data_IF_983313351069
#
_entry.id   IF_983313351069
#
_cell.length_a   1.000
_cell.length_b   1.000
_cell.length_c   1.000
_cell.angle_alpha   90.00
_cell.angle_beta   90.00
_cell.angle_gamma   90.00
#
_symmetry.space_group_name_H-M   'P 1'
#
loop_
_entity.id
_entity.type
_entity.pdbx_description
1 polymer ?
#
# COMPACT_ATOMS: atom_id res chain seq x y z
N UNK A 1 -5.14 -10.51 -33.37
CA UNK A 1 -6.00 -10.65 -32.24
C UNK A 1 -5.51 -10.99 -30.90
N UNK A 2 -4.46 -11.90 -31.20
CA UNK A 2 -3.49 -11.79 -29.73
C UNK A 2 -3.24 -10.39 -28.95
N UNK A 3 -2.83 -9.17 -29.12
CA UNK A 3 -2.09 -7.93 -28.61
C UNK A 3 -3.66 -7.23 -27.98
N UNK A 4 -4.92 -7.33 -28.44
CA UNK A 4 -6.20 -6.83 -27.94
C UNK A 4 -5.97 -7.63 -26.59
N UNK A 5 -6.62 -9.26 -26.64
CA UNK A 5 -6.97 -9.42 -25.24
C UNK A 5 -5.62 -9.49 -24.28
N UNK A 6 -3.86 -9.83 -24.74
CA UNK A 6 -2.97 -9.40 -23.55
C UNK A 6 -3.41 -7.81 -23.22
N UNK A 7 -3.98 -7.13 -23.90
CA UNK A 7 -3.84 -5.68 -23.13
C UNK A 7 -4.89 -5.49 -22.24
N UNK A 8 -6.11 -6.35 -22.45
CA UNK A 8 -7.56 -6.67 -21.55
C UNK A 8 -7.02 -7.39 -20.41
N UNK A 9 -6.27 -8.08 -20.48
CA UNK A 9 -5.91 -8.83 -19.21
C UNK A 9 -4.77 -8.03 -18.62
N UNK A 10 -4.01 -7.62 -19.26
CA UNK A 10 -3.43 -6.19 -18.21
C UNK A 10 -4.06 -5.34 -17.82
N UNK A 11 -4.64 -5.14 -18.35
CA UNK A 11 -6.03 -3.42 -17.86
C UNK A 11 -6.93 -4.02 -16.71
N UNK A 12 -7.18 -5.25 -17.06
CA UNK A 12 -7.83 -6.08 -15.89
C UNK A 12 -7.15 -5.96 -14.25
N UNK A 13 -5.59 -6.25 -14.60
CA UNK A 13 -4.80 -6.35 -13.58
C UNK A 13 -4.18 -5.07 -12.89
N UNK A 14 -4.47 -3.74 -13.31
CA UNK A 14 -3.77 -2.76 -13.07
C UNK A 14 -5.14 -2.76 -11.54
N UNK A 15 -4.36 -2.34 -10.51
CA UNK A 15 -5.31 -1.38 -9.31
C UNK A 15 -5.62 -0.60 -9.68
N UNK A 16 -6.91 -0.17 -9.68
CA UNK A 16 -7.88 1.05 -10.14
C UNK A 16 -7.40 2.28 -9.02
N UNK A 17 -6.87 2.50 -7.87
CA UNK A 17 -6.22 3.98 -7.37
C UNK A 17 -5.29 3.47 -7.05
N UNK A 18 -3.92 4.59 -7.89
CA UNK A 18 -2.97 4.36 -7.77
C UNK A 18 -2.03 5.96 -7.83
N UNK A 19 -1.40 6.19 -7.21
CA UNK A 19 -1.21 7.13 -6.92
C UNK A 19 0.16 8.18 -8.10
N UNK A 20 0.00 9.11 -8.47
CA UNK A 20 1.00 9.81 -9.47
C UNK A 20 1.90 9.73 -9.20
N UNK A 21 3.03 8.77 -8.87
CA UNK A 21 4.32 8.94 -8.73
C UNK A 21 5.31 9.84 -9.96
N UNK A 22 5.84 10.45 -9.79
CA UNK A 22 7.37 11.02 -10.54
C UNK A 22 8.32 10.89 -9.92
N UNK A 23 9.93 11.28 -10.92
CA UNK A 23 10.80 10.71 -10.67
C UNK A 23 10.89 12.20 -10.32
N UNK A 24 12.02 12.34 -8.98
CA UNK A 24 12.20 13.23 -7.92
C UNK A 24 11.43 12.89 -6.72
N UNK A 25 10.24 12.28 -6.81
CA UNK A 25 9.33 12.36 -6.02
C UNK A 25 9.67 11.44 -4.55
N UNK A 26 9.80 12.30 -3.05
CA UNK A 26 10.06 10.98 -2.19
C UNK A 26 8.91 10.46 -2.05
N UNK A 27 8.99 8.81 -1.55
CA UNK A 27 8.02 8.10 -1.36
C UNK A 27 7.94 7.29 -0.20
N UNK A 28 7.06 7.03 0.33
CA UNK A 28 7.05 6.01 1.32
C UNK A 28 6.63 4.89 0.45
N UNK A 29 7.24 3.41 0.28
CA UNK A 29 6.30 2.02 -0.19
C UNK A 29 6.14 1.21 0.68
N UNK A 30 4.97 0.72 0.92
CA UNK A 30 4.67 -0.12 1.87
C UNK A 30 4.62 -1.39 1.18
N UNK A 31 5.37 -2.72 1.49
CA UNK A 31 5.53 -3.83 1.05
C UNK A 31 5.33 -5.21 1.81
N UNK A 32 4.31 -6.05 1.23
CA UNK A 32 3.66 -7.36 2.37
C UNK A 32 4.91 -8.57 1.73
N UNK A 33 5.71 -8.86 2.54
CA UNK A 33 6.97 -9.38 2.61
C UNK A 33 6.55 -11.24 3.34
N UNK A 34 6.31 -12.08 2.64
CA UNK A 34 6.34 -13.35 3.47
C UNK A 34 7.21 -14.37 3.78
N UNK A 35 7.18 -14.46 5.05
CA UNK A 35 7.92 -15.05 6.14
C UNK A 35 7.65 -16.54 6.62
N UNK A 36 7.71 -17.59 5.77
CA UNK A 36 7.08 -18.51 5.97
C UNK A 36 5.43 -18.51 5.99
N UNK A 37 4.91 -18.98 6.78
CA UNK A 37 3.52 -18.71 6.80
C UNK A 37 2.62 -17.38 7.01
N UNK A 38 3.78 -16.62 7.88
CA UNK A 38 3.49 -15.56 8.17
C UNK A 38 3.75 -14.31 7.06
N UNK A 39 2.31 -13.10 7.21
CA UNK A 39 3.12 -11.82 6.01
C UNK A 39 3.66 -10.83 6.58
N UNK A 40 4.53 -9.68 6.73
CA UNK A 40 5.41 -9.04 7.49
C UNK A 40 4.93 -7.68 6.62
N UNK A 41 4.79 -6.20 6.82
CA UNK A 41 4.86 -5.30 6.04
C UNK A 41 6.10 -4.97 6.57
N UNK A 42 6.84 -4.61 5.14
CA UNK A 42 8.09 -3.58 5.45
C UNK A 42 7.83 -2.33 4.52
N UNK A 43 8.53 -0.98 5.46
CA UNK A 43 8.03 0.04 4.63
C UNK A 43 9.75 0.57 4.11
N UNK A 44 9.78 0.88 2.60
CA UNK A 44 10.85 1.74 2.14
C UNK A 44 10.79 2.84 1.76
N UNK A 45 11.66 3.61 2.49
CA UNK A 45 11.15 5.51 2.28
C UNK A 45 12.85 5.93 1.57
N UNK A 46 12.26 6.33 0.25
CA UNK A 46 13.42 7.26 -0.22
C UNK A 46 12.89 7.50 -1.67
N UNK A 47 14.04 8.37 -2.35
CA UNK A 47 13.87 9.10 -3.45
C UNK A 47 13.71 8.24 -5.06
N UNK A 48 12.73 8.83 -5.90
CA UNK A 48 12.68 7.92 -7.19
C UNK A 48 13.01 8.62 -8.07
N UNK A 49 14.68 7.49 -8.33
CA UNK A 49 15.32 7.97 -9.28
C UNK A 49 14.43 7.37 -10.91
N UNK A 50 13.95 6.76 -11.32
CA UNK A 50 13.33 6.56 -12.71
C UNK A 50 11.73 6.02 -12.25
N UNK A 51 10.58 6.18 -13.30
CA UNK A 51 9.71 5.68 -13.78
C UNK A 51 9.31 5.33 -14.96
N UNK A 52 8.79 3.63 -14.86
CA UNK A 52 9.31 2.83 -16.09
C UNK A 52 7.98 2.63 -16.57
N UNK A 53 7.35 3.18 -18.17
CA UNK A 53 6.04 2.67 -18.03
C UNK A 53 4.58 3.03 -17.60
N UNK A 54 4.61 3.73 -16.91
CA UNK A 54 3.55 4.48 -16.05
C UNK A 54 2.47 4.32 -16.08
N UNK A 55 1.91 4.35 -17.76
CA UNK A 55 0.56 4.08 -17.67
C UNK A 55 0.16 2.71 -18.26
N UNK A 56 1.39 1.83 -18.26
CA UNK A 56 0.86 0.19 -17.95
C UNK A 56 1.10 -0.90 -17.07
N UNK A 57 0.20 -1.63 -16.85
CA UNK A 57 -0.13 -2.88 -16.01
C UNK A 57 1.58 -3.32 -15.53
N UNK A 58 2.54 -3.18 -16.44
CA UNK A 58 3.76 -3.10 -15.88
C UNK A 58 4.22 -1.85 -15.36
N UNK A 59 4.27 -0.97 -14.85
CA UNK A 59 4.11 0.28 -14.81
C UNK A 59 5.35 0.24 -13.11
N UNK A 60 6.83 1.11 -13.19
CA UNK A 60 7.75 0.33 -12.20
C UNK A 60 8.28 1.58 -11.85
N UNK A 61 8.74 1.35 -10.24
CA UNK A 61 9.22 2.59 -9.92
C UNK A 61 10.83 2.00 -9.54
N UNK A 62 11.39 3.08 -9.84
CA UNK A 62 12.86 2.38 -8.62
C UNK A 62 13.16 3.87 -7.82
N UNK A 63 13.14 2.90 -6.79
CA UNK A 63 13.60 4.07 -5.45
C UNK A 63 14.70 3.65 -4.44
N UNK A 64 15.55 4.56 -4.41
CA UNK A 64 16.94 4.96 -3.92
C UNK A 64 17.10 5.70 -2.44
N UNK A 65 17.12 4.76 -1.54
CA UNK A 65 17.88 5.30 -0.09
C UNK A 65 19.42 5.34 0.10
N UNK A 66 19.81 6.14 0.63
CA UNK A 66 21.31 6.02 1.33
C UNK A 66 21.37 5.66 2.75
N UNK A 67 21.63 4.49 3.62
CA UNK A 67 21.69 3.88 4.33
C UNK A 67 23.06 3.56 4.80
N UNK A 68 23.57 4.38 6.17
CA UNK A 68 25.07 4.51 6.20
C UNK A 68 26.19 4.44 5.48
N UNK A 69 25.82 5.59 4.76
CA UNK A 69 26.68 5.78 3.30
C UNK A 69 26.68 4.93 2.51
N UNK A 70 25.68 3.60 2.30
CA UNK A 70 25.48 2.74 0.97
C UNK A 70 24.20 3.20 0.40
N UNK A 71 24.60 3.11 -0.68
CA UNK A 71 22.76 3.72 -1.46
C UNK A 71 22.25 2.43 -1.86
N UNK A 72 21.49 2.08 -1.09
CA UNK A 72 20.14 0.88 -1.67
C UNK A 72 19.24 1.20 -2.99
N UNK A 73 19.10 0.65 -4.21
CA UNK A 73 18.28 0.56 -4.70
C UNK A 73 17.20 -1.09 -4.48
N UNK A 74 15.71 -0.03 -4.80
CA UNK A 74 15.06 -0.88 -4.79
C UNK A 74 14.07 -0.76 -5.84
N UNK A 75 13.32 -1.64 -7.01
CA UNK A 75 12.80 -1.71 -7.54
C UNK A 75 11.08 -2.30 -7.47
N UNK A 76 9.97 -1.31 -7.40
CA UNK A 76 8.53 -1.41 -7.33
C UNK A 76 7.99 -1.92 -8.70
N UNK A 77 7.13 -2.86 -8.61
CA UNK A 77 5.98 -3.08 -9.48
C UNK A 77 4.71 -2.03 -8.94
N UNK A 78 4.02 -0.95 -9.41
CA UNK A 78 3.16 -0.30 -8.50
C UNK A 78 1.73 -0.90 -8.64
N UNK A 79 1.46 -1.73 -9.66
CA UNK A 79 0.19 -3.07 -9.64
C UNK A 79 0.73 -4.14 -9.18
N UNK A 80 1.86 -4.23 -8.48
CA UNK A 80 2.19 -5.83 -7.68
C UNK A 80 1.29 -6.14 -6.37
N UNK A 81 0.79 -7.09 -6.48
CA UNK A 81 -0.36 -7.30 -5.55
C UNK A 81 0.67 -7.34 -3.71
N UNK A 82 2.14 -7.58 -4.32
CA UNK A 82 3.02 -7.16 -3.00
C UNK A 82 3.39 -5.58 -2.59
N UNK A 83 3.14 -4.90 -3.30
CA UNK A 83 3.00 -3.37 -3.04
C UNK A 83 1.36 -3.37 -2.62
N UNK A 84 1.51 -2.60 -1.48
CA UNK A 84 0.46 -2.76 -0.73
C UNK A 84 -0.24 -0.73 -1.03
N UNK A 85 0.61 0.12 -0.50
CA UNK A 85 0.50 1.17 -0.30
C UNK A 85 1.83 1.83 -0.70
N UNK A 86 1.65 3.67 -2.01
CA UNK A 86 2.84 4.03 -2.14
C UNK A 86 2.33 5.53 -1.82
N UNK A 87 2.61 5.87 -1.04
CA UNK A 87 2.57 7.69 -0.35
C UNK A 87 3.40 8.44 -0.32
N UNK A 88 3.50 9.75 -1.52
CA UNK A 88 4.53 10.71 -1.49
C UNK A 88 4.30 11.78 -0.51
N UNK A 89 5.59 11.79 0.46
CA UNK A 89 6.02 12.76 1.25
C UNK A 89 6.87 13.53 0.96
N UNK A 90 7.19 14.05 -0.41
CA UNK A 90 7.87 14.93 -0.91
C UNK A 90 8.10 15.36 -2.10
N UNK A 91 7.59 16.33 -2.85
CA UNK A 91 7.96 16.51 -4.21
C UNK A 91 8.93 17.48 -4.64
N UNK A 92 9.97 17.35 -6.08
CA UNK A 92 10.94 17.61 -6.22
C UNK A 92 10.42 18.43 -7.72
N UNK A 93 11.31 19.37 -7.84
CA UNK A 93 11.44 19.34 -9.35
C UNK A 93 12.22 19.09 -9.60
N UNK A 94 12.19 18.46 -11.19
CA UNK A 94 13.42 17.78 -11.82
C UNK A 94 13.18 17.81 -13.28
N UNK A 95 13.97 17.90 -14.61
CA UNK A 95 13.95 18.06 -15.74
C UNK A 95 13.85 16.90 -16.56
N UNK A 96 14.41 15.77 -15.98
CA UNK A 96 14.72 14.29 -16.55
C UNK A 96 14.30 12.93 -15.73
N UNK A 97 13.76 12.48 -16.45
CA UNK A 97 12.84 11.31 -16.18
C UNK A 97 13.54 10.51 -15.03
N UNK A 98 14.90 10.09 -15.88
CA UNK A 98 15.95 9.25 -15.20
C UNK A 98 16.75 9.89 -14.21
N UNK A 99 17.16 9.79 -13.32
CA UNK A 99 18.11 10.67 -12.47
C UNK A 99 19.09 9.35 -11.85
N UNK A 100 19.24 8.95 -12.60
CA UNK A 100 21.12 8.13 -12.25
C UNK A 100 21.86 8.95 -11.88
N UNK A 101 22.33 9.96 -12.33
CA UNK A 101 23.55 10.65 -11.73
C UNK A 101 23.97 10.88 -10.49
N UNK A 102 22.44 10.98 -9.75
CA UNK A 102 22.26 11.19 -8.10
C UNK A 102 22.93 9.33 -7.59
N UNK A 103 23.64 8.58 -8.10
CA UNK A 103 23.97 7.70 -7.75
C UNK A 103 25.32 8.23 -7.36
N UNK A 104 26.64 9.23 -7.97
CA UNK A 104 27.87 9.81 -8.26
C UNK A 104 27.53 11.09 -7.03
N UNK A 105 25.95 11.22 -6.77
CA UNK A 105 26.37 12.61 -6.06
C UNK A 105 26.33 12.13 -4.48
N UNK A 106 26.90 12.89 -3.31
CA UNK A 106 26.57 12.75 -2.13
C UNK A 106 26.63 14.03 -1.27
N UNK A 107 25.90 14.49 -0.10
CA UNK A 107 25.78 15.42 0.05
C UNK A 107 24.77 16.24 -0.07
N UNK A 108 25.40 17.78 -0.13
CA UNK A 108 24.68 19.00 -0.31
C UNK A 108 24.29 18.93 -2.28
N UNK A 109 25.26 18.35 -2.94
CA UNK A 109 24.88 17.96 -4.42
C UNK A 109 23.88 16.79 -4.63
N UNK A 110 23.32 15.86 -3.33
CA UNK A 110 22.08 15.28 -4.05
C UNK A 110 21.30 15.98 -3.47
N UNK A 111 20.94 16.26 -3.17
CA UNK A 111 19.38 17.29 -2.70
C UNK A 111 18.78 18.10 -3.93
N UNK A 112 17.46 17.73 -3.81
CA UNK A 112 16.66 18.16 -5.20
C UNK A 112 15.38 19.34 -4.59
N UNK A 113 15.60 20.48 -5.37
CA UNK A 113 14.73 21.37 -4.90
C UNK A 113 13.30 20.96 -4.72
N UNK A 114 12.69 21.37 -3.47
CA UNK A 114 11.51 21.23 -2.84
C UNK A 114 10.75 21.71 -4.13
N UNK A 115 9.16 21.31 -4.04
CA UNK A 115 8.66 22.12 -4.94
C UNK A 115 7.24 21.53 -3.49
N UNK A 116 6.37 22.48 -3.22
CA UNK A 116 5.31 22.72 -2.56
C UNK A 116 4.61 21.90 -3.51
N UNK A 117 3.50 20.82 -2.48
CA UNK A 117 2.49 19.98 -2.84
C UNK A 117 1.50 19.43 -1.77
N UNK A 118 -0.19 19.30 -2.31
CA UNK A 118 -1.13 19.60 -1.13
C UNK A 118 -0.57 17.71 -1.15
N UNK A 119 0.03 17.21 0.50
CA UNK A 119 0.24 16.09 0.52
C UNK A 119 -1.32 15.17 0.49
N UNK A 120 -1.90 15.63 1.35
CA UNK A 120 -3.65 14.89 1.48
C UNK A 120 -3.99 14.83 0.32
N UNK A 121 -4.25 15.90 -0.45
CA UNK A 121 -5.08 15.57 -1.98
C UNK A 121 -4.16 14.11 -2.74
N UNK A 122 -2.58 14.45 -2.91
CA UNK A 122 -2.38 13.58 -4.03
C UNK A 122 -1.98 11.87 -3.18
N UNK A 123 -2.60 11.57 -2.02
CA UNK A 123 -2.54 10.21 -1.31
C UNK A 123 -3.71 9.97 -1.29
N UNK A 124 -4.44 11.08 -0.88
CA UNK A 124 -6.72 10.27 -0.56
C UNK A 124 -6.84 9.27 -1.70
N UNK A 125 -6.20 9.10 -2.97
CA UNK A 125 -6.64 8.53 -3.82
C UNK A 125 -6.13 6.98 -3.42
N UNK A 126 -5.50 6.93 -2.31
CA UNK A 126 -5.27 5.15 -1.90
C UNK A 126 -5.80 4.70 -0.71
N UNK A 127 -7.22 5.94 0.10
CA UNK A 127 -7.75 5.73 0.70
C UNK A 127 -8.96 5.31 0.68
N UNK A 128 -9.48 5.78 -0.35
CA UNK A 128 -11.30 5.42 -0.73
C UNK A 128 -11.41 4.23 -1.03
N UNK A 129 -10.25 3.02 -1.46
CA UNK A 129 -9.79 1.66 -1.67
C UNK A 129 -10.39 0.90 -0.53
N UNK A 130 -9.66 1.02 0.65
CA UNK A 130 -9.91 1.01 1.98
C UNK A 130 -11.16 0.28 2.68
N UNK A 131 -11.55 2.01 2.75
CA UNK A 131 -12.93 2.16 3.41
C UNK A 131 -13.83 1.62 2.49
N UNK A 132 -13.82 1.59 1.11
CA UNK A 132 -15.33 0.39 0.75
C UNK A 132 -15.49 -0.98 1.15
N UNK A 133 -14.74 -2.29 1.03
CA UNK A 133 -14.86 -3.21 1.47
C UNK A 133 -15.30 -3.44 2.84
N UNK A 134 -15.10 -2.34 3.82
CA UNK A 134 -15.34 -2.16 5.18
C UNK A 134 -16.88 -2.12 5.27
N UNK A 135 -17.76 -0.91 4.82
CA UNK A 135 -18.91 -0.61 5.11
C UNK A 135 -20.38 -1.87 4.22
N UNK A 136 -19.27 -2.60 2.95
CA UNK A 136 -19.96 -3.28 2.61
C UNK A 136 -20.18 -4.86 3.68
N UNK A 137 -19.50 -5.45 4.10
CA UNK A 137 -19.38 -6.26 5.07
C UNK A 137 -19.95 -5.88 6.58
N UNK A 138 -20.35 -4.75 6.64
CA UNK A 138 -21.18 -4.39 8.30
C UNK A 138 -22.73 -4.57 7.35
N UNK A 139 -22.76 -4.52 7.02
CA UNK A 139 -24.76 -3.96 6.00
C UNK A 139 -24.96 -5.49 5.79
N UNK A 140 -24.04 -6.74 5.30
CA UNK A 140 -24.83 -7.92 5.26
C UNK A 140 -24.68 -9.22 6.40
N UNK A 141 -24.08 -8.38 7.50
CA UNK A 141 -24.29 -8.70 9.05
C UNK A 141 -25.57 -8.67 9.42
N UNK A 142 -26.00 -7.54 9.35
CA UNK A 142 -27.40 -6.91 9.75
C UNK A 142 -28.34 -6.96 9.79
N UNK A 143 -28.66 -7.96 8.47
CA UNK A 143 -29.73 -7.96 7.93
C UNK A 143 -30.47 -9.71 8.26
N UNK A 144 -29.41 -10.47 9.14
CA UNK A 144 -29.82 -12.13 9.36
C UNK A 144 -30.28 -12.25 10.88
N UNK A 145 -30.53 -11.24 12.05
CA UNK A 145 -30.82 -11.80 13.17
C UNK A 145 -32.53 -10.97 13.20
N UNK A 146 -33.73 -11.25 13.33
CA UNK A 146 -34.46 -11.41 14.27
C UNK A 146 -35.54 -12.48 13.63
N UNK A 147 -36.80 -12.52 14.71
CA UNK A 147 -36.47 -13.64 16.19
C UNK A 147 -36.86 -14.32 16.50
N UNK A 148 -37.05 -15.70 16.92
CA UNK A 148 -38.51 -16.40 17.18
C UNK A 148 -37.89 -16.40 19.06
N UNK A 149 -38.92 -16.20 19.23
CA UNK A 149 -39.74 -15.94 20.58
C UNK A 149 -39.78 -17.08 21.71
N UNK A 150 -39.40 -17.10 23.16
CA UNK A 150 -40.21 -17.35 23.75
C UNK A 150 -40.76 -19.18 24.23
N UNK A 151 -40.19 -19.47 25.34
CA UNK A 151 -40.79 -19.79 26.76
C UNK A 151 -40.30 -20.45 27.77
N UNK A 152 -40.82 -19.99 29.03
CA UNK A 152 -41.24 -20.11 30.03
C UNK A 152 -40.24 -21.45 30.82
N UNK A 153 -39.46 -21.21 32.18
CA UNK A 153 -40.03 -21.78 33.70
C UNK A 153 -38.48 -22.66 33.57
N UNK A 154 -38.64 -22.79 34.92
CA UNK A 154 -38.44 -22.76 36.52
C UNK A 154 -37.23 -23.48 37.33
N UNK A 155 -36.63 -22.60 38.01
CA UNK A 155 -36.04 -22.89 39.19
C UNK A 155 -36.32 -24.01 39.88
N UNK A 156 -35.77 -24.28 41.23
CA UNK A 156 -34.55 -23.89 41.93
C UNK A 156 -33.25 -25.02 42.45
N UNK A 157 -32.57 -24.36 42.93
CA UNK A 157 -31.60 -24.91 44.29
C UNK A 157 -30.95 -26.31 44.20
N UNK A 158 -29.84 -26.44 45.08
CA UNK A 158 -29.19 -26.33 46.16
C UNK A 158 -27.86 -26.72 46.15
N UNK A 159 -26.98 -26.22 46.88
CA UNK A 159 -26.11 -26.58 48.14
C UNK A 159 -25.22 -27.89 47.46
N UNK A 160 -24.34 -27.13 48.11
CA UNK A 160 -23.12 -27.23 49.26
C UNK A 160 -21.78 -28.32 48.29
N UNK A 161 -20.57 -27.44 49.48
CA UNK A 161 -19.47 -27.93 50.10
C UNK A 161 -18.74 -29.47 49.47
N UNK A 162 -17.44 -28.91 49.82
CA UNK A 162 -16.40 -29.36 50.27
C UNK A 162 -14.78 -30.27 49.61
N UNK A 163 -14.01 -29.61 49.63
CA UNK A 163 -12.79 -29.77 49.83
C UNK A 163 -11.94 -30.56 49.43
N UNK A 164 -10.82 -30.38 49.84
CA UNK A 164 -9.57 -31.13 49.80
C UNK A 164 -8.99 -32.52 49.05
N UNK A 165 -8.13 -32.15 48.55
CA UNK A 165 -6.61 -32.58 48.96
C UNK A 165 -5.34 -32.11 47.71
#
# INVERSE_FOLDING_TARGET
MSFSILKQIGDAQKKKAVVDVRSGDTVKVTQKIKEGEKFRLQVFEGVVIRVDRKDSHTARIVVRKVTSGVGVEKSYLIHSPLVEKIEITKRAKVRRNNLSYLRNRSGKSARLAGKDFDRAEVNNVTTEEEEAPAEEAVEETKAEETPVEETTEETPKEEAKTEEA
#
